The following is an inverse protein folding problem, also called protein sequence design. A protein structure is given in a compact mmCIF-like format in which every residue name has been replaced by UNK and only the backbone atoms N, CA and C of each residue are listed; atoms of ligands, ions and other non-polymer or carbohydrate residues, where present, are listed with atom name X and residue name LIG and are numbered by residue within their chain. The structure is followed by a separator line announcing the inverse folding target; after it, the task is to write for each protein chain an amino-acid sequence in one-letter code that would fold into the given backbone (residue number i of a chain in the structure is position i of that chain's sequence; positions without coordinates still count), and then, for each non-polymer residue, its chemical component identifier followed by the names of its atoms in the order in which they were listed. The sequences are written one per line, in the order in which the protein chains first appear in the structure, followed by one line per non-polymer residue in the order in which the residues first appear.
data_IF_015413916291
#
_entry.id   IF_015413916291
#
_cell.length_a   1.000
_cell.length_b   1.000
_cell.length_c   1.000
_cell.angle_alpha   90.00
_cell.angle_beta   90.00
_cell.angle_gamma   90.00
#
_symmetry.space_group_name_H-M   'P 1'
#
loop_
_entity.id
_entity.type
_entity.pdbx_description
1 polymer ?
#
# COMPACT_ATOMS: atom_id res chain seq x y z
N UNK A 1 -4.74 16.51 -7.56
CA UNK A 1 -3.20 16.12 -8.54
C UNK A 1 -3.10 14.48 -8.74
N UNK A 2 -2.95 13.75 -7.26
CA UNK A 2 -2.99 12.23 -8.00
C UNK A 2 -4.01 11.45 -8.54
N UNK A 3 -5.24 11.84 -8.37
CA UNK A 3 -5.91 11.23 -9.13
C UNK A 3 -6.93 11.23 -10.54
N UNK A 4 -5.91 12.65 -11.16
CA UNK A 4 -5.51 13.01 -12.57
C UNK A 4 -4.56 11.90 -12.91
N UNK A 5 -3.71 12.18 -12.37
CA UNK A 5 -2.16 11.69 -12.87
C UNK A 5 -2.42 10.07 -12.64
N UNK A 6 -3.01 9.34 -11.19
CA UNK A 6 -3.05 7.89 -11.60
C UNK A 6 -3.72 7.19 -12.69
N UNK A 7 -4.74 7.64 -13.31
CA UNK A 7 -5.90 6.81 -14.02
C UNK A 7 -4.81 7.02 -15.68
N UNK A 8 -4.11 8.13 -15.59
CA UNK A 8 -2.86 8.29 -16.61
C UNK A 8 -2.21 7.26 -16.85
N UNK A 9 -1.78 7.16 -15.46
CA UNK A 9 -0.41 6.29 -15.40
C UNK A 9 -0.74 4.62 -15.98
N UNK A 10 -1.97 4.21 -15.75
CA UNK A 10 -2.63 3.17 -16.03
C UNK A 10 -3.16 3.11 -17.26
N UNK A 11 -3.43 3.97 -18.05
CA UNK A 11 -3.56 4.60 -19.24
C UNK A 11 -2.29 3.59 -20.13
N UNK A 12 -1.14 4.59 -19.72
CA UNK A 12 -0.15 4.00 -20.60
C UNK A 12 0.59 2.88 -19.53
N UNK A 13 0.36 2.60 -18.96
CA UNK A 13 1.12 1.35 -18.45
C UNK A 13 1.57 0.25 -19.02
N UNK A 14 1.09 -0.07 -19.84
CA UNK A 14 1.72 -0.98 -20.82
C UNK A 14 2.79 -0.36 -21.88
N UNK A 15 3.13 1.05 -21.57
CA UNK A 15 4.42 1.47 -22.13
C UNK A 15 5.50 1.80 -21.34
N UNK A 16 5.12 1.87 -20.25
CA UNK A 16 5.52 2.33 -18.91
C UNK A 16 6.60 0.62 -19.08
N UNK A 17 6.44 -0.68 -18.72
CA UNK A 17 6.21 -2.18 -18.38
C UNK A 17 7.61 -2.54 -19.61
N UNK A 18 7.72 -1.68 -20.48
CA UNK A 18 8.54 -2.10 -21.60
C UNK A 18 10.40 -1.35 -21.30
N UNK A 19 10.00 -0.61 -20.62
CA UNK A 19 11.09 0.16 -19.88
C UNK A 19 11.46 -0.13 -18.38
N UNK A 20 12.22 -1.04 -18.47
CA UNK A 20 12.90 -1.49 -16.58
C UNK A 20 13.15 -0.60 -15.45
N UNK A 21 13.90 0.55 -15.86
CA UNK A 21 14.06 1.70 -15.23
C UNK A 21 13.17 2.58 -14.92
N UNK A 22 12.29 2.53 -15.58
CA UNK A 22 11.10 3.35 -15.38
C UNK A 22 9.64 2.50 -14.45
N UNK A 23 9.70 0.98 -14.73
CA UNK A 23 8.77 0.47 -13.91
C UNK A 23 9.58 0.34 -12.19
N UNK A 24 10.71 0.06 -12.51
CA UNK A 24 11.77 0.52 -11.00
C UNK A 24 11.26 1.51 -9.89
N UNK A 25 11.21 3.01 -10.84
CA UNK A 25 11.06 4.27 -10.03
C UNK A 25 9.90 4.30 -9.67
N UNK A 26 8.61 3.90 -10.64
CA UNK A 26 7.28 3.56 -10.36
C UNK A 26 7.05 3.06 -9.47
N UNK A 27 6.88 1.77 -9.78
CA UNK A 27 7.06 0.92 -8.38
C UNK A 27 7.40 1.11 -6.94
N UNK A 28 8.64 2.07 -6.95
CA UNK A 28 9.51 2.29 -5.91
C UNK A 28 8.28 3.83 -5.41
N UNK A 29 7.68 4.40 -6.11
CA UNK A 29 6.79 5.59 -6.09
C UNK A 29 5.58 4.87 -4.97
N UNK A 30 5.09 4.00 -6.02
CA UNK A 30 3.97 3.59 -5.10
C UNK A 30 4.05 2.62 -4.19
N UNK A 31 4.87 2.19 -3.84
CA UNK A 31 5.32 1.54 -2.79
C UNK A 31 5.12 2.18 -1.55
N UNK A 32 6.42 3.66 -1.80
CA UNK A 32 6.78 4.39 -0.49
C UNK A 32 5.46 5.04 -0.14
N UNK A 33 4.48 5.50 -1.35
CA UNK A 33 3.24 6.00 -0.84
C UNK A 33 2.44 5.39 -0.41
N UNK A 34 2.20 4.16 -0.59
CA UNK A 34 0.96 3.25 -0.26
C UNK A 34 1.71 2.91 1.10
N UNK A 35 3.34 2.92 1.77
CA UNK A 35 3.83 2.75 2.80
C UNK A 35 3.14 3.68 3.60
N UNK A 36 3.93 4.71 2.93
CA UNK A 36 3.44 6.21 4.14
C UNK A 36 1.74 6.09 4.35
N UNK A 37 1.16 5.99 3.27
CA UNK A 37 -0.20 6.16 3.93
C UNK A 37 -0.77 4.71 5.06
N UNK A 38 -0.40 3.84 4.87
CA UNK A 38 -0.71 2.79 5.64
C UNK A 38 -0.05 2.87 7.05
N UNK A 39 1.36 3.66 7.10
CA UNK A 39 2.32 3.45 8.14
C UNK A 39 1.64 4.95 9.62
N UNK A 40 2.07 5.85 8.36
CA UNK A 40 1.41 7.66 8.92
C UNK A 40 0.35 7.58 9.47
N UNK A 41 -0.82 6.64 9.00
CA UNK A 41 -1.66 6.97 9.44
C UNK A 41 -2.01 5.64 10.56
N UNK A 42 -1.22 4.74 10.74
CA UNK A 42 -1.18 3.79 11.77
C UNK A 42 -0.59 4.74 13.01
N UNK A 43 -0.04 5.31 12.60
CA UNK A 43 0.62 6.15 14.12
C UNK A 43 0.07 7.11 14.90
N UNK A 44 -0.37 8.06 13.75
CA UNK A 44 -1.65 9.14 14.23
C UNK A 44 -2.93 8.49 14.99
N UNK A 45 -3.36 7.58 14.28
CA UNK A 45 -4.40 6.43 15.10
C UNK A 45 -4.02 5.88 16.22
N UNK A 46 -2.46 5.10 16.59
CA UNK A 46 -2.26 5.24 18.20
C UNK A 46 -2.13 6.08 19.02
N UNK A 47 -1.86 7.45 18.42
CA UNK A 47 -2.36 8.95 19.14
C UNK A 47 -3.67 9.61 19.66
N UNK A 48 -4.31 9.53 18.77
CA UNK A 48 -5.65 9.75 18.64
C UNK A 48 -7.25 8.75 19.55
N UNK A 49 -6.81 7.52 19.52
CA UNK A 49 -7.30 6.56 20.45
C UNK A 49 -7.77 7.22 21.61
N UNK A 50 -8.66 7.37 22.56
CA UNK A 50 -9.00 7.29 23.91
C UNK A 50 -9.14 5.88 23.99
N UNK A 51 -8.66 4.82 24.78
CA UNK A 51 -8.77 3.54 24.70
C UNK A 51 -9.86 3.38 24.95
N UNK A 52 -10.96 2.85 23.69
CA UNK A 52 -12.00 2.11 23.68
C UNK A 52 -11.61 1.09 24.57
N UNK A 53 -12.39 0.93 26.12
CA UNK A 53 -12.81 -0.23 26.42
C UNK A 53 -13.75 -0.81 26.64
N UNK A 54 -13.88 -2.04 25.32
CA UNK A 54 -15.23 -2.90 25.37
C UNK A 54 -15.52 -3.50 26.54
N UNK A 55 -16.25 -2.73 26.90
CA UNK A 55 -16.77 -3.86 28.08
C UNK A 55 -18.13 -4.11 27.13
N UNK A 56 -17.64 -5.71 27.40
CA UNK A 56 -18.16 -6.63 26.83
C UNK A 56 -19.07 -7.25 28.26
N UNK A 57 -20.57 -6.89 28.67
CA UNK A 57 -21.44 -7.56 29.54
C UNK A 57 -21.60 -9.27 28.89
N UNK A 58 -21.36 -9.95 29.62
CA UNK A 58 -21.10 -11.39 29.97
C UNK A 58 -23.04 -11.65 29.44
N UNK A 59 -23.35 -12.39 28.42
CA UNK A 59 -24.39 -13.52 28.11
C UNK A 59 -23.39 -14.74 27.90
N UNK A 60 -23.83 -15.65 28.49
CA UNK A 60 -23.52 -16.89 28.16
C UNK A 60 -23.85 -17.74 26.76
N UNK A 61 -22.95 -18.55 26.73
CA UNK A 61 -23.46 -19.62 26.08
C UNK A 61 -22.55 -19.93 24.73
N UNK A 62 -21.38 -21.06 24.90
CA UNK A 62 -20.84 -22.13 23.96
C UNK A 62 -20.43 -21.83 22.70
N UNK A 63 -19.22 -22.61 22.44
CA UNK A 63 -18.42 -22.81 21.11
C UNK A 63 -17.29 -21.36 19.96
N UNK A 64 -16.31 -21.97 20.08
CA UNK A 64 -14.91 -21.50 19.46
C UNK A 64 -14.41 -20.57 19.65
N UNK A 65 -12.80 -20.88 20.18
CA UNK A 65 -11.82 -20.14 20.14
C UNK A 65 -11.54 -19.52 19.07
N UNK A 66 -12.25 -18.08 18.32
CA UNK A 66 -11.27 -17.44 17.63
C UNK A 66 -10.09 -17.02 18.49
N UNK A 67 -9.17 -17.08 18.37
CA UNK A 67 -7.79 -16.34 18.70
C UNK A 67 -8.26 -15.20 18.57
N UNK A 68 -7.89 -13.88 19.62
CA UNK A 68 -8.52 -12.83 18.64
C UNK A 68 -7.29 -12.09 19.05
N UNK A 69 -6.79 -12.09 17.65
CA UNK A 69 -5.16 -11.59 17.54
C UNK A 69 -5.78 -10.33 17.54
N UNK A 70 -5.16 -9.21 17.89
CA UNK A 70 -5.07 -7.92 18.05
C UNK A 70 -4.94 -7.40 16.58
N UNK A 71 -5.83 -6.80 15.99
CA UNK A 71 -6.04 -6.57 14.52
C UNK A 71 -4.53 -5.43 14.11
N UNK A 72 -3.60 -6.34 13.23
CA UNK A 72 -2.08 -5.18 13.16
C UNK A 72 -2.24 -3.80 12.95
N UNK A 73 -2.42 -2.84 13.33
CA UNK A 73 -2.25 -1.56 12.96
C UNK A 73 -2.59 -0.86 11.83
N UNK A 74 -1.88 -1.51 11.21
CA UNK A 74 -1.59 -1.33 9.76
C UNK A 74 -2.98 -2.29 8.60
N UNK A 75 -3.21 -3.12 9.22
CA UNK A 75 -4.77 -3.86 8.41
C UNK A 75 -6.08 -2.92 9.29
N UNK A 76 -6.01 -2.27 10.30
CA UNK A 76 -7.04 -1.57 10.90
C UNK A 76 -7.06 0.13 9.76
N UNK A 77 -5.82 0.42 9.21
CA UNK A 77 -5.85 1.56 8.69
C UNK A 77 -6.47 1.00 7.46
N UNK A 78 -5.76 -0.12 6.34
CA UNK A 78 -6.15 -0.43 5.50
C UNK A 78 -7.80 -0.72 4.93
N UNK A 79 -8.33 -0.91 6.28
CA UNK A 79 -9.70 -1.60 5.87
C UNK A 79 -10.67 0.21 6.36
N UNK A 80 -9.82 1.26 6.82
CA UNK A 80 -10.24 2.08 6.91
C UNK A 80 -10.36 3.40 5.80
N UNK A 81 -9.17 2.65 4.86
CA UNK A 81 -9.19 3.46 3.72
C UNK A 81 -9.78 2.70 2.66
N UNK A 82 -10.32 1.53 2.97
CA UNK A 82 -11.14 1.01 1.91
C UNK A 82 -12.39 1.02 1.68
N UNK A 83 -12.84 1.90 3.03
CA UNK A 83 -14.61 2.18 3.34
C UNK A 83 -14.57 3.45 2.89
N UNK A 84 -13.09 4.35 3.18
CA UNK A 84 -13.62 5.96 2.39
C UNK A 84 -13.61 5.41 0.83
N UNK A 85 -14.39 5.90 -0.08
CA UNK A 85 -14.60 6.19 -1.43
C UNK A 85 -13.31 7.25 -2.12
N UNK A 86 -13.08 8.14 -1.05
CA UNK A 86 -11.94 8.98 -1.66
C UNK A 86 -10.74 8.27 -1.62
N UNK A 87 -9.95 7.47 -0.38
CA UNK A 87 -8.92 7.15 -0.67
C UNK A 87 -8.81 5.46 -0.99
N UNK A 88 -10.04 5.02 -1.16
CA UNK A 88 -10.20 3.46 -1.98
C UNK A 88 -9.63 3.44 -3.44
N UNK A 89 -9.98 4.56 -4.02
CA UNK A 89 -9.73 4.53 -5.61
C UNK A 89 -8.12 4.52 -5.71
N UNK A 90 -7.42 5.55 -4.95
CA UNK A 90 -5.66 5.79 -4.86
C UNK A 90 -5.21 4.56 -4.36
N UNK A 91 -5.80 3.66 -3.56
CA UNK A 91 -4.90 2.91 -2.70
C UNK A 91 -5.19 1.08 -3.96
N UNK A 92 -6.56 1.47 -4.54
CA UNK A 92 -6.58 0.09 -5.68
C UNK A 92 -6.08 0.50 -7.02
N UNK A 93 -5.58 1.89 -7.04
CA UNK A 93 -4.72 2.40 -8.24
C UNK A 93 -3.24 2.04 -7.93
N UNK A 94 -2.74 2.69 -7.05
CA UNK A 94 -1.35 2.30 -6.69
C UNK A 94 -1.24 0.54 -6.24
N UNK A 95 -2.28 0.12 -5.89
CA UNK A 95 -1.78 -1.48 -5.77
C UNK A 95 -1.99 -2.22 -7.25
N UNK A 96 -2.62 -1.80 -8.29
CA UNK A 96 -3.14 -2.21 -9.82
C UNK A 96 -1.55 -1.73 -10.45
N UNK A 97 -0.75 -0.62 -9.99
CA UNK A 97 0.62 -0.34 -10.83
C UNK A 97 1.20 -1.37 -10.04
N UNK A 98 1.53 -1.66 -9.14
CA UNK A 98 2.49 -2.37 -8.30
C UNK A 98 2.25 -4.05 -9.36
N UNK A 99 1.24 -4.58 -9.09
CA UNK A 99 0.47 -5.91 -9.23
C UNK A 99 0.89 -5.86 -11.21
N UNK A 100 0.61 -5.15 -12.03
CA UNK A 100 0.86 -5.17 -13.33
C UNK A 100 2.48 -5.08 -13.83
N UNK A 101 3.17 -4.34 -12.88
CA UNK A 101 4.61 -4.06 -12.68
C UNK A 101 5.12 -5.99 -12.24
N UNK A 102 4.61 -6.32 -11.48
CA UNK A 102 4.97 -7.93 -10.88
C UNK A 102 4.91 -8.48 -11.81
N UNK A 103 4.04 -8.59 -13.04
CA UNK A 103 3.77 -9.59 -14.00
C UNK A 103 4.08 -9.21 -15.30
N UNK A 104 4.17 -8.05 -15.94
CA UNK A 104 5.01 -7.63 -17.04
C UNK A 104 6.22 -7.57 -16.78
N UNK A 105 6.98 -6.63 -15.94
CA UNK A 105 8.47 -6.81 -15.55
C UNK A 105 8.62 -7.16 -14.13
N UNK A 106 8.47 -7.99 -13.84
CA UNK A 106 9.41 -8.40 -13.00
C UNK A 106 10.80 -8.32 -12.47
N UNK A 107 11.53 -8.24 -13.11
CA UNK A 107 13.27 -7.32 -12.97
C UNK A 107 13.32 -6.25 -12.47
N UNK A 108 12.42 -5.11 -13.00
CA UNK A 108 12.35 -3.94 -12.05
C UNK A 108 12.03 -4.22 -10.78
N UNK A 109 11.54 -5.37 -9.76
CA UNK A 109 11.57 -5.64 -8.25
C UNK A 109 12.36 -6.32 -7.95
N UNK A 110 13.53 -6.75 -8.44
CA UNK A 110 14.54 -7.10 -7.65
C UNK A 110 15.37 -6.30 -6.67
N UNK A 111 15.37 -6.28 -5.94
CA UNK A 111 16.30 -5.11 -4.99
C UNK A 111 17.66 -4.47 -5.87
N UNK A 112 17.34 -3.30 -6.31
CA UNK A 112 18.77 -2.81 -6.83
C UNK A 112 18.42 -1.42 -5.97
N UNK A 113 19.77 -0.42 -5.92
CA UNK A 113 19.71 0.46 -4.39
C UNK A 113 18.77 1.58 -5.29
N UNK A 114 18.18 1.78 -5.87
CA UNK A 114 16.95 2.73 -6.42
C UNK A 114 16.57 3.38 -5.39
N UNK A 115 17.12 4.41 -4.30
CA UNK A 115 16.60 4.81 -3.05
C UNK A 115 17.42 5.51 -2.65
N UNK A 116 18.65 5.60 -2.95
CA UNK A 116 19.91 5.92 -1.78
C UNK A 116 20.72 6.75 -2.69
N UNK A 117 20.54 7.61 -3.48
CA UNK A 117 21.98 8.86 -4.18
C UNK A 117 22.75 7.64 -5.32
N UNK A 118 22.43 6.84 -5.16
CA UNK A 118 23.09 5.80 -6.66
C UNK A 118 22.91 6.56 -7.92
N UNK A 119 23.70 7.24 -8.55
CA UNK A 119 23.71 7.72 -9.70
C UNK A 119 24.03 6.21 -10.72
N UNK A 120 22.85 6.11 -11.66
CA UNK A 120 23.19 5.02 -12.07
C UNK A 120 24.26 4.82 -13.38
N UNK A 121 25.66 4.80 -12.67
CA UNK A 121 26.39 4.27 -13.92
C UNK A 121 25.92 2.49 -14.70
N UNK A 122 25.38 2.98 -15.88
CA UNK A 122 24.56 1.59 -16.71
C UNK A 122 25.13 0.75 -16.29
N UNK A 123 25.28 -0.14 -16.02
CA UNK A 123 25.94 -1.50 -16.18
C UNK A 123 24.85 -2.65 -17.45
N UNK A 124 25.53 -3.68 -18.13
CA UNK A 124 25.98 -3.40 -19.34
C UNK A 124 24.61 -3.96 -20.03
#
# INVERSE_FOLDING_TARGET
ILRLFLPLTLQYLDEFVQSELLCRRLAHLCAKKLGFMLNNVAETNLITSPNSEIKIEPKDGDKEKKENVPPNPMQSTLIEYQNCPHHRDIVLQLSTIIQTINLECPTALVWCGTGVGTIWHGSP
#
